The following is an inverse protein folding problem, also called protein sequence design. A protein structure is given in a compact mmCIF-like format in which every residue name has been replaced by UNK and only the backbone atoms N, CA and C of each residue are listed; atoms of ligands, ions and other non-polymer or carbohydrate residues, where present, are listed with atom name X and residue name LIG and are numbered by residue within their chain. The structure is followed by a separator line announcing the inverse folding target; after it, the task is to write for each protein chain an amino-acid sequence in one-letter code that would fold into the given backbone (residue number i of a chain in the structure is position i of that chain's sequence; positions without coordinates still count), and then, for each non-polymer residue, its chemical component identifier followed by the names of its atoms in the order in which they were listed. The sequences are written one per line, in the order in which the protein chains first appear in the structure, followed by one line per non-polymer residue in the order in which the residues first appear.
data_IF_303010177080
#
_entry.id   IF_303010177080
#
_cell.length_a   1.000
_cell.length_b   1.000
_cell.length_c   1.000
_cell.angle_alpha   90.00
_cell.angle_beta   90.00
_cell.angle_gamma   90.00
#
_symmetry.space_group_name_H-M   'P 1'
#
loop_
_entity.id
_entity.type
_entity.pdbx_description
1 polymer ?
#
# COMPACT_ATOMS: atom_id res chain seq x y z
N UNK A 1 -12.70 13.66 7.90
CA UNK A 1 -12.09 11.89 6.67
C UNK A 1 -12.79 11.26 8.16
N UNK A 2 -13.44 9.87 7.83
CA UNK A 2 -13.34 8.89 8.76
C UNK A 2 -11.61 8.54 8.47
N UNK A 3 -10.72 8.06 9.80
CA UNK A 3 -9.60 7.35 9.64
C UNK A 3 -10.33 5.94 9.79
N UNK A 4 -9.82 5.09 8.84
CA UNK A 4 -10.14 3.77 8.98
C UNK A 4 -8.80 3.00 9.02
N UNK A 5 -8.70 1.96 10.26
CA UNK A 5 -7.72 0.96 9.92
C UNK A 5 -7.78 -0.11 8.84
N UNK A 6 -6.88 -0.14 8.33
CA UNK A 6 -6.00 -1.13 7.08
C UNK A 6 -5.63 -2.62 8.54
N UNK A 7 -6.50 -3.65 8.26
CA UNK A 7 -5.76 -4.70 8.78
C UNK A 7 -4.90 -5.48 7.99
N UNK A 8 -3.87 -5.91 8.61
CA UNK A 8 -2.88 -7.08 8.06
C UNK A 8 -2.86 -8.00 7.39
N UNK A 9 -4.24 -8.13 7.04
CA UNK A 9 -4.81 -9.26 5.94
C UNK A 9 -4.66 -7.88 4.57
N UNK A 10 -5.76 -7.35 4.97
CA UNK A 10 -6.20 -6.21 3.82
C UNK A 10 -4.63 -6.17 3.31
N UNK A 11 -3.17 -5.81 3.45
CA UNK A 11 -2.12 -4.98 3.14
C UNK A 11 -1.78 -6.72 2.59
N UNK A 12 -1.43 -7.72 3.34
CA UNK A 12 -0.87 -9.05 2.40
C UNK A 12 -1.87 -9.61 1.20
N UNK A 13 -3.20 -8.95 1.18
CA UNK A 13 -3.96 -9.46 -0.45
C UNK A 13 -4.03 -8.01 -0.97
N UNK A 14 -3.28 -7.00 -0.80
CA UNK A 14 -2.59 -5.86 -1.91
C UNK A 14 -1.27 -5.88 -2.45
N UNK A 15 -0.46 -6.38 -1.02
CA UNK A 15 0.85 -6.96 -1.56
C UNK A 15 0.67 -8.34 -3.08
N UNK A 16 -0.50 -9.18 -3.16
CA UNK A 16 -0.35 -10.29 -3.86
C UNK A 16 -1.53 -9.77 -5.16
N UNK A 17 -2.40 -8.86 -4.79
CA UNK A 17 -3.36 -8.38 -5.95
C UNK A 17 -2.78 -6.87 -6.88
N UNK A 18 -2.12 -6.21 -5.83
CA UNK A 18 -1.87 -5.10 -6.33
C UNK A 18 -1.17 -4.45 -7.22
N UNK A 19 -1.20 -3.64 -8.21
CA UNK A 19 -0.39 -3.00 -9.19
C UNK A 19 0.62 -1.68 -8.77
N UNK A 20 2.14 -1.91 -9.28
CA UNK A 20 2.83 -0.94 -9.01
C UNK A 20 2.72 -0.39 -10.10
N UNK A 21 2.12 1.24 -9.61
CA UNK A 21 1.88 2.41 -10.33
C UNK A 21 3.06 3.26 -10.64
N UNK A 22 4.10 3.10 -9.66
CA UNK A 22 5.44 3.94 -9.88
C UNK A 22 6.41 3.47 -8.46
N UNK A 23 7.51 3.85 -8.93
CA UNK A 23 8.66 3.05 -8.55
C UNK A 23 9.87 4.57 -8.52
N UNK A 24 10.24 4.82 -7.30
CA UNK A 24 11.17 5.64 -6.49
C UNK A 24 12.32 5.11 -6.00
N UNK A 25 13.59 5.70 -6.75
CA UNK A 25 14.49 5.37 -5.71
C UNK A 25 15.22 6.61 -5.68
N UNK A 26 15.70 7.00 -4.45
CA UNK A 26 16.58 8.06 -4.00
C UNK A 26 17.92 7.60 -2.89
N UNK A 27 18.53 8.31 -2.40
CA UNK A 27 19.11 8.52 -1.02
C UNK A 27 18.69 8.09 0.04
N UNK A 28 16.71 7.98 0.27
CA UNK A 28 16.32 7.71 1.37
C UNK A 28 15.77 6.13 1.25
N UNK A 29 16.31 5.30 0.06
CA UNK A 29 15.83 3.73 -0.34
C UNK A 29 14.71 3.92 -1.42
N UNK A 30 14.89 2.65 -1.64
CA UNK A 30 13.38 2.33 -2.31
C UNK A 30 12.09 2.17 -1.91
N UNK A 31 11.17 2.88 -2.97
CA UNK A 31 9.68 3.28 -2.39
C UNK A 31 8.86 2.94 -3.94
N UNK A 32 7.70 2.05 -3.44
CA UNK A 32 6.72 1.63 -4.44
C UNK A 32 5.54 2.26 -3.87
N UNK A 33 5.10 3.25 -5.21
CA UNK A 33 3.63 3.35 -5.04
C UNK A 33 2.98 2.26 -5.94
N UNK A 34 2.01 1.26 -4.79
CA UNK A 34 0.76 0.75 -5.12
C UNK A 34 -0.69 0.96 -4.83
N UNK A 35 -1.53 0.52 -6.17
CA UNK A 35 -2.42 0.61 -6.08
C UNK A 35 -3.85 -0.80 -5.53
N UNK A 36 -4.34 -1.19 -5.09
CA UNK A 36 -5.45 -2.57 -5.23
C UNK A 36 -6.40 -2.30 -4.56
N UNK A 37 -6.86 -4.00 -4.16
CA UNK A 37 -8.30 -3.94 -3.77
C UNK A 37 -8.46 -4.61 -2.04
N UNK A 38 -8.55 -3.99 -1.24
CA UNK A 38 -8.58 -4.67 -0.14
C UNK A 38 -10.11 -6.22 0.01
N UNK A 39 -10.98 -5.45 -0.86
CA UNK A 39 -12.58 -6.41 -1.06
C UNK A 39 -12.60 -5.86 -1.98
N UNK A 40 -14.06 -6.48 -2.71
CA UNK A 40 -14.76 -6.20 -3.59
C UNK A 40 -15.31 -4.75 -3.90
N UNK A 41 -15.55 -3.91 -2.59
CA UNK A 41 -15.47 -2.65 -2.28
C UNK A 41 -15.09 -1.34 -2.84
N UNK A 42 -13.68 -1.90 -2.12
CA UNK A 42 -12.73 -1.00 -1.38
C UNK A 42 -11.36 -0.90 -2.09
N UNK A 43 -10.97 0.34 -3.10
CA UNK A 43 -9.89 0.65 -3.54
C UNK A 43 -8.80 1.59 -2.48
N UNK A 44 -7.03 0.85 -2.37
CA UNK A 44 -6.41 1.37 -1.69
C UNK A 44 -5.30 2.25 -2.31
N UNK A 45 -4.54 3.34 -1.93
CA UNK A 45 -3.41 3.71 -2.35
C UNK A 45 -2.06 3.70 -1.20
N UNK A 46 -1.74 2.48 -2.14
CA UNK A 46 -0.52 2.60 -0.54
C UNK A 46 1.22 3.19 -0.90
N UNK A 47 1.98 3.28 -0.19
CA UNK A 47 3.37 3.22 -0.32
C UNK A 47 4.01 2.10 0.54
N UNK A 48 4.80 1.33 -0.45
CA UNK A 48 5.76 0.05 0.30
C UNK A 48 7.22 0.60 0.35
N UNK A 49 7.77 0.74 1.50
CA UNK A 49 9.55 1.07 1.57
C UNK A 49 9.99 0.08 2.04
N UNK A 50 10.96 -0.40 1.46
CA UNK A 50 11.61 -1.90 2.01
C UNK A 50 12.73 -1.18 3.35
N UNK A 51 12.78 -1.92 4.38
CA UNK A 51 13.26 -1.87 5.26
C UNK A 51 14.74 -2.53 5.52
N UNK A 52 15.60 -2.29 6.70
CA UNK A 52 16.49 -3.47 6.28
C UNK A 52 16.87 -5.09 6.89
N UNK A 53 15.16 -4.98 7.77
CA UNK A 53 14.93 -5.97 8.66
C UNK A 53 13.29 -5.73 8.40
N UNK A 54 12.43 -4.88 7.67
CA UNK A 54 11.26 -5.08 7.72
C UNK A 54 10.58 -4.34 6.64
N UNK A 55 9.40 -4.13 6.45
CA UNK A 55 8.80 -3.47 5.23
C UNK A 55 7.56 -2.77 6.06
N UNK A 56 7.94 -1.12 5.72
CA UNK A 56 6.73 -0.26 5.93
C UNK A 56 6.23 -0.20 4.99
N UNK A 57 4.70 -0.22 5.19
CA UNK A 57 3.43 0.24 4.36
C UNK A 57 2.79 1.69 5.07
N UNK A 58 2.87 2.50 4.32
CA UNK A 58 1.83 3.67 4.39
C UNK A 58 0.64 3.75 3.87
N UNK A 59 -0.13 3.66 4.40
CA UNK A 59 -1.44 4.12 3.89
C UNK A 59 -1.67 5.43 3.19
N UNK A 60 -1.96 5.94 1.86
CA UNK A 60 -1.81 6.98 1.37
C UNK A 60 -3.53 7.69 1.25
N UNK A 61 -4.54 6.71 1.13
CA UNK A 61 -5.75 6.66 0.76
C UNK A 61 -6.84 5.58 0.45
N UNK A 62 -7.72 5.45 1.15
CA UNK A 62 -9.05 4.47 1.26
C UNK A 62 -10.11 4.85 0.32
N UNK A 63 -11.32 4.18 -0.58
CA UNK A 63 -11.92 5.38 -1.04
C UNK A 63 -13.11 3.67 -1.48
N UNK A 64 -14.43 3.55 -1.31
CA UNK A 64 -14.98 2.44 -1.86
C UNK A 64 -15.05 2.79 -3.52
N UNK A 65 -14.34 1.93 -3.86
CA UNK A 65 -14.84 1.88 -5.84
C UNK A 65 -15.90 1.48 -6.46
#
# INVERSE_FOLDING_TARGET
MKERSISEFDIRSILRTGHVIKHEADDKGERYRMCGTTDDEHKIAIIISPMSDYIRVTLITAWKG
#
